data_IF_091957952369
#
_entry.id   IF_091957952369
#
_cell.length_a   1.000
_cell.length_b   1.000
_cell.length_c   1.000
_cell.angle_alpha   90.00
_cell.angle_beta   90.00
_cell.angle_gamma   90.00
#
_symmetry.space_group_name_H-M   'P 1'
#
loop_
_entity.id
_entity.type
_entity.pdbx_description
1 polymer ?
#
# COMPACT_ATOMS: atom_id res chain seq x y z
N UNK A 1 13.87 -3.59 -4.89
CA UNK A 1 12.41 -4.32 -4.47
C UNK A 1 11.37 -4.20 -5.74
N UNK A 2 10.70 -2.94 -5.90
CA UNK A 2 9.91 -2.79 -7.09
C UNK A 2 10.07 -3.77 -8.43
N UNK A 3 11.05 -3.11 -9.20
CA UNK A 3 11.39 -4.10 -10.00
C UNK A 3 11.21 -5.54 -10.36
N UNK A 4 11.97 -6.20 -9.34
CA UNK A 4 12.33 -7.48 -8.73
C UNK A 4 10.67 -7.94 -8.88
N UNK A 5 9.77 -7.14 -8.04
CA UNK A 5 8.53 -7.77 -8.21
C UNK A 5 7.48 -7.87 -9.11
N UNK A 6 7.87 -6.59 -10.29
CA UNK A 6 7.37 -6.56 -11.70
C UNK A 6 8.17 -7.79 -12.47
N UNK A 7 8.96 -7.91 -12.16
CA UNK A 7 9.40 -9.34 -12.92
C UNK A 7 8.96 -10.62 -12.48
N UNK A 8 8.93 -11.23 -11.55
CA UNK A 8 7.95 -11.80 -10.58
C UNK A 8 6.90 -11.94 -10.91
N UNK A 9 5.77 -11.12 -11.11
CA UNK A 9 4.72 -11.52 -11.37
C UNK A 9 4.50 -11.27 -12.98
N UNK A 10 5.11 -10.74 -13.46
CA UNK A 10 4.93 -10.77 -15.34
C UNK A 10 5.64 -12.43 -15.46
N UNK A 11 6.67 -12.81 -15.11
CA UNK A 11 6.94 -14.65 -14.83
C UNK A 11 5.69 -15.50 -14.73
N UNK A 12 5.02 -14.86 -13.60
CA UNK A 12 3.57 -15.69 -13.07
C UNK A 12 2.44 -15.70 -13.89
N UNK A 13 2.43 -14.60 -14.79
CA UNK A 13 1.50 -14.23 -15.99
C UNK A 13 0.39 -13.79 -15.00
N UNK A 14 0.76 -13.00 -13.73
CA UNK A 14 -0.11 -12.38 -12.84
C UNK A 14 -0.51 -10.54 -13.40
N UNK A 15 -1.68 -10.47 -13.26
CA UNK A 15 -2.28 -8.92 -13.77
C UNK A 15 -2.04 -7.89 -12.65
N UNK A 16 -1.08 -7.53 -11.99
CA UNK A 16 -0.70 -7.00 -11.01
C UNK A 16 -0.65 -5.07 -11.23
N UNK A 17 -1.15 -4.75 -10.72
CA UNK A 17 -1.13 -2.98 -10.88
C UNK A 17 0.26 -2.28 -9.97
N UNK A 18 1.55 -2.45 -10.62
CA UNK A 18 2.48 -1.40 -9.47
C UNK A 18 2.64 -0.06 -9.61
N UNK A 19 2.39 0.31 -8.41
CA UNK A 19 2.86 1.65 -8.36
C UNK A 19 3.85 1.86 -7.45
N UNK A 20 4.91 3.27 -7.73
CA UNK A 20 5.50 3.72 -6.68
C UNK A 20 5.06 4.93 -5.68
N UNK A 21 5.12 4.09 -4.55
CA UNK A 21 4.24 5.71 -3.92
C UNK A 21 4.68 5.92 -2.48
N UNK A 22 4.70 6.70 -1.52
CA UNK A 22 4.92 6.60 0.22
C UNK A 22 3.95 6.52 0.55
N UNK A 23 3.70 5.22 1.87
CA UNK A 23 2.89 5.12 2.49
C UNK A 23 1.67 6.16 2.89
N UNK A 24 2.37 7.13 3.47
CA UNK A 24 2.20 8.80 4.01
C UNK A 24 1.43 9.22 3.22
N UNK A 25 1.04 9.46 2.07
CA UNK A 25 0.65 10.18 0.72
C UNK A 25 0.39 9.86 -0.32
N UNK A 26 0.16 8.25 -0.30
CA UNK A 26 -0.12 8.31 -1.99
C UNK A 26 -1.82 8.43 -2.13
N UNK A 27 -2.55 8.68 -3.65
CA UNK A 27 -3.32 9.12 -4.11
C UNK A 27 -3.74 8.32 -5.45
N UNK A 28 -4.32 6.96 -4.78
CA UNK A 28 -4.79 5.56 -6.08
C UNK A 28 -5.76 6.25 -6.84
N UNK A 29 -6.90 6.96 -6.43
CA UNK A 29 -8.53 7.54 -7.23
C UNK A 29 -9.17 6.32 -6.80
N UNK A 30 -9.04 5.03 -5.81
CA UNK A 30 -9.76 4.21 -6.14
C UNK A 30 -9.94 3.89 -4.67
N UNK A 31 -11.10 3.32 -4.01
CA UNK A 31 -11.33 2.34 -2.92
C UNK A 31 -10.85 0.57 -3.02
N UNK A 32 -10.68 0.65 -1.78
CA UNK A 32 -10.30 -1.11 -1.74
C UNK A 32 -11.06 -1.64 -0.37
N UNK A 33 -11.44 -3.23 -0.78
CA UNK A 33 -11.91 -3.84 0.43
C UNK A 33 -11.11 -4.08 1.25
N UNK A 34 -9.65 -4.40 1.24
CA UNK A 34 -8.67 -4.76 2.07
C UNK A 34 -7.69 -4.20 1.59
N UNK A 35 -6.61 -3.26 2.16
CA UNK A 35 -5.22 -2.87 2.74
C UNK A 35 -4.17 -3.61 3.53
N UNK A 36 -3.77 -4.01 2.90
CA UNK A 36 -2.78 -5.19 3.80
C UNK A 36 -0.92 -4.87 3.50
N UNK A 37 -0.64 -5.02 5.00
CA UNK A 37 0.88 -4.13 5.23
C UNK A 37 1.69 -5.38 6.22
N UNK A 38 2.51 -6.35 5.07
CA UNK A 38 3.03 -7.42 5.77
C UNK A 38 4.25 -7.00 6.29
N UNK A 39 5.16 -8.01 6.54
CA UNK A 39 6.35 -7.90 7.24
C UNK A 39 7.63 -6.95 7.72
N UNK A 40 6.20 -6.65 9.44
CA UNK A 40 6.63 -5.45 10.12
C UNK A 40 6.80 -4.02 9.25
N UNK A 41 6.50 -3.97 8.24
CA UNK A 41 7.13 -2.86 7.40
C UNK A 41 6.67 -1.47 7.80
N UNK A 42 5.21 -1.29 8.49
CA UNK A 42 4.82 -0.17 9.15
C UNK A 42 5.98 0.35 10.44
N UNK A 43 6.94 -0.65 10.88
CA UNK A 43 8.08 -0.30 12.21
C UNK A 43 9.38 0.90 11.74
N UNK A 44 9.21 0.67 9.97
CA UNK A 44 9.90 1.67 9.31
C UNK A 44 9.55 3.35 9.78
N UNK A 45 8.40 3.44 10.46
CA UNK A 45 7.78 4.46 10.45
C UNK A 45 8.50 5.20 11.89
N UNK A 46 9.61 6.62 12.00
CA UNK A 46 9.97 6.33 13.31
C UNK A 46 9.47 7.56 13.97
N UNK A 47 8.49 7.98 13.30
CA UNK A 47 7.63 8.83 14.38
C UNK A 47 6.10 8.87 14.42
N UNK A 48 5.38 9.57 15.22
CA UNK A 48 3.93 9.58 15.28
C UNK A 48 3.25 9.93 14.43
N UNK A 49 3.65 10.97 13.70
CA UNK A 49 3.01 12.03 12.44
C UNK A 49 3.05 11.22 11.17
N UNK A 50 4.16 10.39 11.24
CA UNK A 50 4.35 9.34 9.63
C UNK A 50 3.42 8.29 10.14
N UNK A 51 2.91 7.58 11.25
CA UNK A 51 1.98 6.65 11.43
C UNK A 51 0.71 7.11 10.79
N UNK A 52 0.40 8.41 11.85
CA UNK A 52 -0.61 9.33 11.85
C UNK A 52 -1.27 9.53 10.09
N UNK A 53 -0.50 10.10 9.51
CA UNK A 53 -0.49 10.10 7.91
C UNK A 53 -0.82 8.94 7.56
N UNK A 54 0.16 7.91 7.60
CA UNK A 54 -0.42 6.70 6.82
C UNK A 54 -1.68 6.34 6.89
N UNK A 55 -2.03 6.32 8.23
CA UNK A 55 -3.34 5.55 8.61
C UNK A 55 -4.66 6.40 8.35
N UNK A 56 -4.44 8.01 7.87
CA UNK A 56 -5.05 8.96 7.13
C UNK A 56 -5.29 8.56 5.81
N UNK A 57 -3.88 7.87 5.14
CA UNK A 57 -3.86 7.67 4.02
C UNK A 57 -4.75 6.08 3.64
N UNK A 58 -5.09 5.38 4.08
CA UNK A 58 -5.15 3.78 4.15
C UNK A 58 -6.64 4.49 4.58
N UNK A 59 -7.62 4.95 5.46
CA UNK A 59 -8.66 5.92 5.18
C UNK A 59 -9.57 6.11 4.24
N UNK A 60 -8.77 6.74 3.96
CA UNK A 60 -9.18 7.82 2.75
C UNK A 60 -9.65 6.89 1.39
N UNK A 61 -8.68 6.02 1.27
CA UNK A 61 -8.61 4.57 0.29
C UNK A 61 -9.76 3.11 0.95
N UNK A 62 -10.05 3.23 1.79
CA UNK A 62 -10.90 2.11 2.23
C UNK A 62 -12.13 2.23 1.88
N UNK A 63 -12.67 1.25 1.34
CA UNK A 63 -14.48 0.93 1.02
C UNK A 63 -14.91 0.75 2.25
N UNK A 64 -16.32 0.80 2.24
CA UNK A 64 -17.35 0.86 3.62
C UNK A 64 -18.10 -0.10 4.00
N UNK A 65 -17.76 -1.29 3.13
CA UNK A 65 -17.72 -2.57 3.99
C UNK A 65 -16.76 -3.38 3.63
N UNK A 66 -15.44 -3.36 4.78
CA UNK A 66 -14.12 -3.10 4.58
C UNK A 66 -13.94 -4.25 5.54
N UNK A 67 -12.47 -5.23 5.68
CA UNK A 67 -12.34 -6.46 6.10
C UNK A 67 -10.52 -5.53 6.70
#
# INVERSE_FOLDING_TARGET
MLALAKEKSKKEGLKIKWVKADCRNFKLGRKFNLIYMPFNSMQHLHDRISIERMFNCVKKHLAKNKI
#
